data_IF_885153751473
#
_entry.id   IF_885153751473
#
_cell.length_a   1.000
_cell.length_b   1.000
_cell.length_c   1.000
_cell.angle_alpha   90.00
_cell.angle_beta   90.00
_cell.angle_gamma   90.00
#
_symmetry.space_group_name_H-M   'P 1'
#
loop_
_entity.id
_entity.type
_entity.pdbx_description
1 polymer ?
#
# COMPACT_ATOMS: atom_id res chain seq x y z
N UNK A 1 14.17 5.27 -14.48
CA UNK A 1 13.50 5.69 -14.38
C UNK A 1 12.13 4.92 -12.83
N UNK A 2 11.85 6.14 -12.49
CA UNK A 2 11.14 5.79 -11.19
C UNK A 2 9.81 5.17 -11.20
N UNK A 3 9.24 3.45 -10.48
CA UNK A 3 8.41 2.78 -10.58
C UNK A 3 7.02 3.89 -10.06
N UNK A 4 7.05 5.16 -9.81
CA UNK A 4 6.40 5.73 -8.61
C UNK A 4 4.98 5.90 -9.30
N UNK A 5 4.07 5.32 -8.26
CA UNK A 5 2.67 4.86 -8.39
C UNK A 5 1.97 4.32 -9.28
N UNK A 6 2.98 3.47 -10.16
CA UNK A 6 2.54 2.55 -11.44
C UNK A 6 2.35 1.02 -10.15
N UNK A 7 0.72 0.51 -10.71
CA UNK A 7 0.40 -0.75 -10.44
C UNK A 7 1.28 -1.91 -11.15
N UNK A 8 1.59 -2.99 -9.99
CA UNK A 8 1.86 -4.11 -10.77
C UNK A 8 2.10 -5.16 -9.45
N UNK A 9 1.09 -6.28 -10.51
CA UNK A 9 0.26 -7.29 -9.71
C UNK A 9 1.27 -8.63 -9.59
N UNK A 10 0.90 -9.83 -8.77
CA UNK A 10 1.56 -11.16 -8.61
C UNK A 10 2.98 -10.86 -8.09
N UNK A 11 3.27 -9.83 -7.44
CA UNK A 11 4.56 -10.11 -6.52
C UNK A 11 4.25 -10.64 -4.88
N UNK A 12 5.27 -11.35 -4.73
CA UNK A 12 4.98 -12.59 -3.62
C UNK A 12 4.93 -11.98 -2.49
N UNK A 13 3.79 -11.79 -1.17
CA UNK A 13 3.85 -10.87 0.03
C UNK A 13 5.02 -11.40 0.62
N UNK A 14 5.53 -9.64 1.24
CA UNK A 14 6.36 -10.24 2.32
C UNK A 14 5.47 -9.94 3.50
N UNK A 15 6.03 -10.92 4.84
CA UNK A 15 5.89 -10.77 6.06
C UNK A 15 5.87 -9.63 6.55
N UNK A 16 5.02 -9.19 8.05
CA UNK A 16 5.42 -7.73 9.09
C UNK A 16 5.27 -6.63 8.34
N UNK A 17 4.55 -5.74 8.69
CA UNK A 17 3.22 -5.42 9.60
C UNK A 17 2.22 -4.75 9.16
N UNK A 18 2.01 -3.06 9.92
CA UNK A 18 0.79 -2.68 10.36
C UNK A 18 0.52 -1.45 9.21
N UNK A 19 0.04 -1.45 7.77
CA UNK A 19 0.30 -0.36 6.80
C UNK A 19 -1.13 0.47 6.43
N UNK A 20 -0.55 1.81 5.66
CA UNK A 20 -1.27 3.11 5.65
C UNK A 20 -0.73 4.03 4.92
N UNK A 21 -1.07 4.38 3.40
CA UNK A 21 -0.78 5.52 2.72
C UNK A 21 -1.38 6.54 2.26
N UNK A 22 -1.51 7.76 1.54
CA UNK A 22 -2.48 8.70 1.15
C UNK A 22 -2.22 8.47 -0.67
N UNK A 23 -2.57 7.19 -1.00
CA UNK A 23 -2.46 6.91 -2.31
C UNK A 23 -3.84 6.26 -2.55
N UNK A 24 -3.34 5.04 -4.20
CA UNK A 24 -4.70 4.65 -5.37
C UNK A 24 -5.20 3.40 -4.77
N UNK A 25 -5.27 2.83 -2.85
CA UNK A 25 -5.96 1.96 -2.44
C UNK A 25 -7.42 1.62 -2.83
N UNK A 26 -8.08 2.74 -3.55
CA UNK A 26 -9.65 2.66 -4.61
C UNK A 26 -9.00 1.39 -5.47
N UNK A 27 -8.06 1.58 -6.37
CA UNK A 27 -7.91 0.91 -8.05
C UNK A 27 -7.25 -0.54 -7.34
N UNK A 28 -6.22 -1.03 -6.34
CA UNK A 28 -5.57 -1.75 -6.40
C UNK A 28 -6.41 -3.43 -5.97
N UNK A 29 -6.55 -4.61 -7.04
CA UNK A 29 -6.83 -5.89 -6.02
C UNK A 29 -6.34 -6.48 -5.22
N UNK A 30 -6.43 -7.74 -4.94
CA UNK A 30 -5.46 -8.38 -4.08
C UNK A 30 -4.40 -8.99 -4.81
N UNK A 31 -3.18 -8.89 -4.14
CA UNK A 31 -1.70 -9.32 -4.82
C UNK A 31 -1.58 -7.79 -5.55
N UNK A 32 -2.03 -7.13 -6.04
CA UNK A 32 -1.11 -5.39 -6.43
C UNK A 32 -0.57 -5.10 -5.13
N UNK A 33 0.24 -4.52 -5.79
CA UNK A 33 1.50 -3.24 -5.50
C UNK A 33 1.69 -1.97 -5.97
N UNK A 34 2.50 -0.83 -5.19
CA UNK A 34 2.85 0.35 -6.02
C UNK A 34 3.96 0.97 -4.91
N UNK A 35 5.09 1.19 -5.65
CA UNK A 35 6.40 1.79 -4.90
C UNK A 35 5.67 3.55 -4.92
N UNK A 36 6.77 3.83 -3.72
CA UNK A 36 6.90 5.27 -3.58
C UNK A 36 7.98 5.73 -3.06
N UNK A 37 8.25 7.27 -3.24
CA UNK A 37 9.27 7.54 -2.56
C UNK A 37 9.10 7.80 -0.67
N UNK A 38 7.86 8.63 -0.97
CA UNK A 38 7.16 8.49 0.58
C UNK A 38 7.71 7.22 1.26
N UNK A 39 8.24 7.67 2.68
CA UNK A 39 8.81 6.51 4.08
C UNK A 39 7.81 5.52 4.13
N UNK A 40 8.64 4.52 4.60
CA UNK A 40 7.29 3.57 4.94
C UNK A 40 6.32 3.54 5.98
N UNK A 41 6.58 5.15 6.60
CA UNK A 41 5.76 5.07 7.89
C UNK A 41 4.74 6.88 7.00
N UNK A 42 4.92 7.44 6.09
CA UNK A 42 3.96 7.67 5.44
C UNK A 42 2.97 6.91 4.75
N UNK A 43 3.89 5.76 4.06
CA UNK A 43 2.77 4.57 3.41
C UNK A 43 2.01 3.59 4.88
N UNK A 44 2.18 4.04 6.08
CA UNK A 44 2.03 3.95 7.42
C UNK A 44 1.42 4.68 7.97
N UNK A 45 0.90 5.83 7.39
CA UNK A 45 0.15 6.97 8.12
C UNK A 45 -1.41 6.86 7.32
N UNK A 46 -2.26 6.98 6.64
CA UNK A 46 -3.38 7.04 5.69
C UNK A 46 -4.12 5.88 5.03
N UNK A 47 -3.70 4.90 5.19
CA UNK A 47 -4.64 3.88 4.17
C UNK A 47 -5.75 2.90 5.04
N UNK A 48 -5.48 2.59 6.20
CA UNK A 48 -5.90 2.79 7.70
C UNK A 48 -7.20 3.76 7.77
N UNK A 49 -6.46 4.87 7.05
CA UNK A 49 -7.47 6.08 6.95
C UNK A 49 -8.48 5.92 5.89
N UNK A 50 -7.91 5.39 4.60
CA UNK A 50 -8.52 5.00 3.34
C UNK A 50 -9.92 4.56 3.85
N UNK A 51 -9.57 2.85 4.34
CA UNK A 51 -10.26 1.81 4.91
C UNK A 51 -11.37 2.36 5.79
N UNK A 52 -10.95 3.52 6.85
CA UNK A 52 -11.79 3.79 7.96
C UNK A 52 -12.70 5.41 7.67
N UNK A 53 -12.51 6.15 6.36
CA UNK A 53 -12.98 7.19 5.54
C UNK A 53 -14.20 6.79 4.72
N UNK A 54 -13.62 5.48 3.86
CA UNK A 54 -14.80 5.26 3.16
C UNK A 54 -15.38 4.21 3.46
N UNK A 55 -16.89 3.85 2.65
CA UNK A 55 -17.41 3.14 2.75
C UNK A 55 -17.39 2.07 3.57
N UNK A 56 -17.93 1.57 4.27
CA UNK A 56 -18.22 0.07 4.96
C UNK A 56 -17.67 -0.91 4.47
N UNK A 57 -17.62 -1.18 2.80
CA UNK A 57 -17.23 -1.95 1.47
C UNK A 57 -15.54 -1.87 1.78
N UNK A 58 -15.01 -1.06 2.60
CA UNK A 58 -13.68 -1.40 2.63
C UNK A 58 -13.10 -1.11 3.84
N UNK A 59 -13.90 -1.51 4.86
CA UNK A 59 -13.31 -1.97 6.18
C UNK A 59 -12.84 -3.74 6.00
N UNK A 60 -12.92 -4.44 5.18
CA UNK A 60 -12.13 -5.28 4.82
C UNK A 60 -10.73 -5.97 4.14
N UNK A 61 -10.50 -4.10 3.45
CA UNK A 61 -9.26 -4.34 2.99
C UNK A 61 -8.21 -3.97 3.65
N UNK A 62 -7.41 -5.03 3.74
CA UNK A 62 -6.22 -4.88 4.02
C UNK A 62 -4.61 -4.37 3.25
N UNK A 63 -4.02 -3.66 3.79
CA UNK A 63 -2.65 -3.13 3.05
C UNK A 63 -1.48 -3.09 3.90
N UNK A 64 -0.97 -3.40 3.44
CA UNK A 64 0.74 -3.82 3.59
C UNK A 64 1.77 -3.02 3.07
N UNK A 65 2.85 -2.10 3.73
CA UNK A 65 3.92 -1.63 3.37
C UNK A 65 5.10 -1.96 3.86
N UNK A 66 6.55 -1.82 3.22
CA UNK A 66 7.46 -2.61 3.14
C UNK A 66 8.66 -1.62 2.73
N UNK A 67 9.60 -1.34 3.21
CA UNK A 67 11.22 -0.74 2.81
C UNK A 67 11.70 -1.38 2.08
N UNK A 68 11.97 -0.61 0.82
CA UNK A 68 13.30 -1.55 -0.19
C UNK A 68 14.50 -0.83 -0.71
N UNK A 69 14.36 -0.14 0.60
CA UNK A 69 15.61 0.88 0.39
C UNK A 69 15.64 2.22 -0.61
N UNK A 70 16.87 2.96 -1.03
CA UNK A 70 16.58 3.51 -2.11
C UNK A 70 15.53 5.08 -1.41
N UNK A 71 15.52 5.34 -0.43
CA UNK A 71 14.47 6.55 0.04
C UNK A 71 13.26 5.86 0.28
N UNK A 72 12.76 4.67 -0.73
CA UNK A 72 11.49 4.79 -1.13
C UNK A 72 10.68 3.45 -0.01
N UNK A 73 9.75 3.03 -0.85
CA UNK A 73 8.98 2.11 0.04
C UNK A 73 7.53 1.67 -0.60
N UNK A 74 7.55 -0.01 -0.70
CA UNK A 74 6.13 -0.36 -1.46
C UNK A 74 5.30 -0.70 -0.66
N UNK A 75 4.03 -0.52 -1.22
CA UNK A 75 2.93 -0.95 -0.85
C UNK A 75 1.64 -2.21 -1.36
N UNK A 76 1.48 -2.86 -0.45
CA UNK A 76 0.39 -4.49 -1.10
C UNK A 76 -0.82 -4.31 -0.87
N UNK A 77 -1.95 -5.11 -1.56
CA UNK A 77 -3.14 -4.71 -0.82
C UNK A 77 -3.37 -6.83 -0.74
N UNK A 78 -3.10 -6.86 0.57
CA UNK A 78 -3.12 -8.46 0.82
C UNK A 78 -4.89 -8.70 1.28
N UNK A 79 -5.82 -8.37 0.92
CA UNK A 79 -7.14 -8.39 1.31
C UNK A 79 -8.13 -7.17 0.85
#
# INVERSE_FOLDING_TARGET
MSEEGQIVSNIPIPKIIRGRGKYKFSMMKVGDSFWSEATTDALRTAAYKYVNRTSKKNKDKVFKAVRIDAGGARIWRIK
#
